data_IF_190315618473
#
_entry.id   IF_190315618473
#
_cell.length_a   1.000
_cell.length_b   1.000
_cell.length_c   1.000
_cell.angle_alpha   90.00
_cell.angle_beta   90.00
_cell.angle_gamma   90.00
#
_symmetry.space_group_name_H-M   'P 1'
#
loop_
_entity.id
_entity.type
_entity.pdbx_description
1 polymer ?
#
# COMPACT_ATOMS: atom_id res chain seq x y z
N UNK A 1 21.35 0.50 -14.03
CA UNK A 1 21.24 1.36 -14.81
C UNK A 1 21.59 2.57 -14.55
N UNK A 2 21.76 3.01 -12.84
CA UNK A 2 22.61 3.80 -12.19
C UNK A 2 23.99 3.48 -12.05
N UNK A 3 24.38 2.50 -11.74
CA UNK A 3 25.76 1.26 -11.20
C UNK A 3 26.76 1.66 -12.71
N UNK A 4 26.03 1.48 -13.58
CA UNK A 4 26.98 1.34 -15.32
C UNK A 4 27.52 2.58 -15.12
N UNK A 5 26.82 3.48 -14.72
CA UNK A 5 26.78 5.17 -15.39
C UNK A 5 28.14 5.65 -14.59
N UNK A 6 28.46 5.23 -13.75
CA UNK A 6 29.66 5.64 -12.95
C UNK A 6 30.59 5.10 -12.86
N UNK A 7 31.05 3.55 -13.57
CA UNK A 7 32.01 3.07 -13.84
C UNK A 7 32.55 3.27 -15.32
N UNK A 8 32.31 3.83 -16.19
CA UNK A 8 32.16 3.57 -17.41
C UNK A 8 32.92 5.13 -18.12
N UNK A 9 33.41 6.07 -16.83
CA UNK A 9 34.10 7.00 -16.94
C UNK A 9 35.79 6.50 -16.67
N UNK A 10 36.37 5.58 -16.38
CA UNK A 10 37.58 4.87 -16.21
C UNK A 10 38.47 5.11 -17.57
N UNK A 11 39.04 5.43 -17.76
CA UNK A 11 40.08 5.53 -19.21
C UNK A 11 40.57 3.82 -19.17
N UNK A 12 40.97 3.63 -18.43
CA UNK A 12 41.50 1.98 -17.87
C UNK A 12 40.38 0.92 -18.27
N UNK A 13 40.81 0.18 -19.25
CA UNK A 13 39.67 -1.29 -19.47
C UNK A 13 39.73 -2.21 -18.04
N UNK A 14 40.85 -1.97 -17.80
CA UNK A 14 41.25 -3.42 -16.81
C UNK A 14 40.90 -3.19 -15.42
N UNK A 15 40.96 -1.63 -14.94
CA UNK A 15 40.82 -0.88 -13.87
C UNK A 15 39.02 -1.08 -13.55
N UNK A 16 38.55 -0.79 -14.98
CA UNK A 16 37.25 -1.06 -15.10
C UNK A 16 36.16 -2.33 -14.60
N UNK A 17 37.36 -3.25 -14.78
CA UNK A 17 36.85 -4.66 -15.19
C UNK A 17 36.86 -5.34 -13.94
N UNK A 18 37.69 -4.75 -13.08
CA UNK A 18 37.92 -5.10 -11.72
C UNK A 18 37.17 -4.80 -10.53
N UNK A 19 36.70 -3.47 -11.01
CA UNK A 19 35.79 -2.45 -10.10
C UNK A 19 34.23 -3.57 -10.01
N UNK A 20 34.10 -3.78 -11.70
CA UNK A 20 32.55 -4.37 -11.89
C UNK A 20 32.85 -5.71 -10.88
N UNK A 21 34.07 -6.30 -11.21
CA UNK A 21 34.26 -7.97 -10.26
C UNK A 21 33.95 -7.35 -8.64
N UNK A 22 34.66 -6.45 -8.20
CA UNK A 22 34.85 -6.25 -6.77
C UNK A 22 33.29 -5.84 -6.38
N UNK A 23 32.43 -5.13 -6.81
CA UNK A 23 31.40 -4.47 -6.18
C UNK A 23 29.81 -5.85 -6.56
N UNK A 24 29.86 -6.99 -8.09
CA UNK A 24 29.38 -7.81 -7.71
C UNK A 24 29.50 -8.86 -6.64
N UNK A 25 31.16 -8.99 -6.30
CA UNK A 25 31.57 -10.11 -5.30
C UNK A 25 30.46 -9.27 -3.61
N UNK A 26 30.41 -7.86 -3.68
CA UNK A 26 30.25 -7.23 -2.67
C UNK A 26 28.67 -7.58 -2.46
N UNK A 27 28.22 -7.61 -4.01
CA UNK A 27 26.87 -7.44 -3.70
C UNK A 27 26.07 -8.66 -3.61
N UNK A 28 27.00 -10.09 -4.34
CA UNK A 28 26.66 -11.10 -3.55
C UNK A 28 26.80 -11.67 -1.76
N UNK A 29 28.16 -10.87 -1.20
CA UNK A 29 28.33 -11.32 0.19
C UNK A 29 26.83 -10.97 1.16
N UNK A 30 26.58 -9.26 0.59
CA UNK A 30 25.08 -8.52 0.86
C UNK A 30 23.96 -9.84 0.75
N UNK A 31 23.75 -10.33 0.07
CA UNK A 31 22.71 -10.85 -0.83
C UNK A 31 22.37 -12.44 0.66
N UNK A 32 23.82 -12.97 0.61
CA UNK A 32 23.70 -13.91 1.34
C UNK A 32 23.89 -13.88 3.02
N UNK A 33 24.38 -12.62 3.34
CA UNK A 33 24.09 -11.79 4.68
C UNK A 33 22.82 -12.05 5.09
N UNK A 34 21.98 -11.39 4.28
CA UNK A 34 20.60 -10.91 4.36
C UNK A 34 19.70 -12.47 4.14
N UNK A 35 20.10 -13.50 3.50
CA UNK A 35 19.58 -14.67 3.47
C UNK A 35 19.64 -15.20 4.89
N UNK A 36 21.09 -15.29 5.46
CA UNK A 36 21.47 -15.72 6.32
C UNK A 36 20.46 -15.08 8.10
N UNK A 37 20.50 -13.70 7.66
CA UNK A 37 19.84 -12.97 9.09
C UNK A 37 18.35 -13.54 8.85
N UNK A 38 17.58 -13.66 7.65
CA UNK A 38 15.74 -14.33 7.43
C UNK A 38 16.13 -15.60 7.90
N UNK A 39 16.93 -16.40 7.83
CA UNK A 39 17.01 -17.82 8.04
C UNK A 39 17.17 -17.74 9.38
N UNK A 40 17.88 -17.28 10.47
CA UNK A 40 18.17 -16.90 11.74
C UNK A 40 16.68 -16.61 12.33
N UNK A 41 16.39 -15.73 11.87
CA UNK A 41 14.84 -14.98 12.40
C UNK A 41 13.91 -16.13 12.17
N UNK A 42 14.24 -17.33 10.64
CA UNK A 42 12.94 -18.41 10.76
C UNK A 42 13.23 -19.35 12.00
N UNK A 43 14.91 -19.17 12.10
CA UNK A 43 15.01 -20.37 13.58
C UNK A 43 14.79 -19.73 14.60
N UNK A 44 15.34 -18.66 15.10
CA UNK A 44 14.82 -18.17 16.53
C UNK A 44 12.88 -17.76 16.69
N UNK A 45 12.09 -17.81 15.36
CA UNK A 45 10.50 -18.65 15.80
C UNK A 45 10.21 -19.94 15.76
N UNK A 46 11.62 -20.78 15.41
CA UNK A 46 10.67 -22.20 15.43
C UNK A 46 11.13 -22.63 16.87
N UNK A 47 12.54 -22.02 17.58
CA UNK A 47 13.17 -22.54 18.94
C UNK A 47 12.66 -22.07 19.93
N UNK A 48 12.31 -20.48 19.92
CA UNK A 48 11.52 -19.43 20.72
C UNK A 48 10.02 -19.79 21.74
N UNK A 49 9.83 -21.38 21.31
CA UNK A 49 8.12 -21.53 21.74
C UNK A 49 7.59 -20.51 23.04
N UNK A 50 7.51 -19.28 22.76
CA UNK A 50 6.46 -17.91 23.40
C UNK A 50 5.21 -18.14 23.13
N UNK A 51 4.86 -18.32 24.04
CA UNK A 51 3.57 -18.81 24.38
C UNK A 51 2.36 -18.38 23.60
N UNK A 52 1.73 -19.46 23.29
CA UNK A 52 0.07 -18.95 22.56
C UNK A 52 0.14 -17.82 22.38
N UNK A 53 0.27 -17.45 21.12
CA UNK A 53 -0.80 -16.93 19.54
C UNK A 53 -1.66 -18.00 19.71
N UNK A 54 -2.87 -17.38 20.68
CA UNK A 54 -3.75 -18.10 20.41
C UNK A 54 -4.60 -18.30 18.91
N UNK A 55 -3.83 -19.02 18.10
CA UNK A 55 -4.67 -18.92 16.48
C UNK A 55 -5.92 -20.07 16.48
N UNK A 56 -6.61 -20.00 16.39
CA UNK A 56 -7.94 -20.46 16.50
C UNK A 56 -8.01 -21.16 15.11
N UNK A 57 -7.77 -22.31 14.84
CA UNK A 57 -7.65 -23.23 13.56
C UNK A 57 -9.19 -23.13 13.38
N UNK A 58 -8.89 -23.04 12.30
CA UNK A 58 -10.35 -22.87 11.38
C UNK A 58 -9.98 -24.35 10.55
N UNK A 59 -11.49 -25.48 10.55
CA UNK A 59 -11.49 -26.14 9.40
C UNK A 59 -11.82 -26.04 7.87
N UNK A 60 -11.79 -25.53 7.17
CA UNK A 60 -12.87 -25.96 5.54
C UNK A 60 -13.94 -26.72 5.75
N UNK A 61 -15.35 -26.15 5.51
CA UNK A 61 -16.56 -27.34 5.95
C UNK A 61 -16.32 -28.50 4.74
N UNK A 62 -15.80 -27.62 3.66
CA UNK A 62 -15.83 -28.95 2.24
C UNK A 62 -14.59 -30.00 2.35
N UNK A 63 -13.58 -29.44 2.70
CA UNK A 63 -12.59 -30.50 2.67
C UNK A 63 -11.39 -30.68 3.75
N UNK A 64 -12.19 -30.40 5.04
CA UNK A 64 -11.69 -30.90 6.36
C UNK A 64 -10.28 -29.90 6.61
N UNK A 65 -9.63 -29.32 5.87
CA UNK A 65 -8.51 -29.01 5.78
C UNK A 65 -8.38 -27.86 6.80
N UNK A 66 -7.55 -28.04 7.73
CA UNK A 66 -6.93 -26.83 8.80
C UNK A 66 -5.78 -26.00 8.49
N UNK A 67 -6.61 -25.01 8.10
CA UNK A 67 -5.55 -23.42 8.02
C UNK A 67 -5.79 -22.94 9.06
N UNK A 68 -4.48 -22.11 8.99
CA UNK A 68 -4.33 -20.86 9.64
C UNK A 68 -4.95 -19.18 9.13
N UNK A 69 -5.90 -18.42 9.89
CA UNK A 69 -6.47 -17.48 9.19
C UNK A 69 -5.12 -16.32 8.83
N UNK A 70 -4.37 -16.46 7.75
CA UNK A 70 -3.79 -15.62 7.57
C UNK A 70 -4.14 -14.24 7.94
N UNK A 71 -3.61 -13.26 9.31
CA UNK A 71 -3.55 -12.22 10.06
C UNK A 71 -3.44 -10.99 9.41
N UNK A 72 -4.55 -10.41 8.56
CA UNK A 72 -4.66 -9.64 7.48
C UNK A 72 -3.50 -9.05 6.94
N UNK A 73 -3.16 -9.52 5.67
CA UNK A 73 -1.79 -8.59 5.20
C UNK A 73 -2.44 -7.17 5.32
N UNK A 74 -1.34 -6.66 6.19
CA UNK A 74 -1.02 -5.08 5.33
C UNK A 74 -0.87 -4.90 4.01
N UNK A 75 -1.90 -4.07 4.00
CA UNK A 75 -2.06 -3.74 1.96
C UNK A 75 -0.51 -2.50 1.71
N UNK A 76 0.36 -2.64 2.45
CA UNK A 76 1.46 -1.51 2.94
C UNK A 76 2.17 -2.00 1.25
N UNK A 77 2.13 -0.48 0.17
CA UNK A 77 2.78 -1.13 -0.94
C UNK A 77 4.07 -0.77 -1.10
N UNK A 78 5.18 -1.70 -0.49
CA UNK A 78 6.65 -1.63 -0.63
C UNK A 78 7.32 -1.21 -1.98
N UNK A 79 6.91 -1.37 -3.12
CA UNK A 79 7.08 -0.71 -4.07
C UNK A 79 7.01 0.73 -4.52
N UNK A 80 6.24 1.43 -3.25
CA UNK A 80 6.09 2.99 -3.70
C UNK A 80 6.89 3.63 -3.29
N UNK A 81 8.61 2.98 -2.24
CA UNK A 81 9.63 3.31 -2.13
C UNK A 81 10.67 3.35 -2.96
N UNK A 82 9.95 2.75 -4.37
CA UNK A 82 11.24 2.56 -5.20
C UNK A 82 11.43 3.80 -6.22
N UNK A 83 9.95 4.25 -5.61
CA UNK A 83 9.82 6.25 -5.96
C UNK A 83 10.98 7.38 -5.67
N UNK A 84 11.63 8.25 -6.13
CA UNK A 84 12.36 8.72 -5.12
C UNK A 84 12.00 9.43 -4.89
N UNK A 85 11.11 10.44 -4.87
CA UNK A 85 10.12 11.72 -4.03
C UNK A 85 9.51 11.02 -2.62
N UNK A 86 8.84 9.53 -2.95
CA UNK A 86 8.56 8.74 -1.94
C UNK A 86 9.41 8.15 -0.76
N UNK A 87 10.39 7.86 -1.32
CA UNK A 87 11.50 7.93 -0.23
C UNK A 87 12.51 8.91 0.12
N UNK A 88 12.34 9.84 -0.61
CA UNK A 88 12.79 11.14 0.17
C UNK A 88 11.67 11.50 1.23
N UNK A 89 10.38 11.54 1.06
CA UNK A 89 9.26 12.21 1.99
C UNK A 89 9.20 11.18 2.76
N UNK A 90 9.51 10.06 2.49
CA UNK A 90 9.77 9.02 3.46
C UNK A 90 10.96 9.16 5.03
N UNK A 91 12.35 9.05 4.49
CA UNK A 91 12.94 9.74 4.82
C UNK A 91 13.13 10.69 5.66
N UNK A 92 12.64 12.00 5.50
CA UNK A 92 12.40 13.26 5.99
C UNK A 92 11.36 12.91 7.50
N UNK A 93 10.18 12.35 7.11
CA UNK A 93 9.20 11.85 8.08
C UNK A 93 9.83 10.82 9.09
N UNK A 94 10.64 10.20 8.84
CA UNK A 94 11.57 9.04 9.37
C UNK A 94 12.13 10.39 10.17
N UNK A 95 13.20 10.82 10.04
CA UNK A 95 14.03 11.59 11.01
C UNK A 95 13.80 12.72 11.63
N UNK A 96 12.61 13.17 11.13
CA UNK A 96 11.79 14.59 11.86
C UNK A 96 10.78 13.64 12.73
N UNK A 97 10.51 12.46 13.12
CA UNK A 97 10.14 11.48 14.43
C UNK A 97 10.87 11.14 14.99
N UNK A 98 12.25 10.70 15.00
CA UNK A 98 13.34 10.56 15.48
C UNK A 98 14.30 11.92 16.18
N UNK A 99 13.20 12.19 17.24
CA UNK A 99 14.30 13.31 17.93
C UNK A 99 15.09 11.76 18.92
N UNK A 100 16.34 11.93 18.67
CA UNK A 100 17.11 11.28 19.54
C UNK A 100 17.80 11.80 20.88
N UNK A 101 17.56 11.38 22.34
CA UNK A 101 18.28 12.26 23.52
C UNK A 101 18.92 11.34 24.08
N UNK A 102 19.84 12.25 24.52
CA UNK A 102 21.01 10.91 24.83
C UNK A 102 20.45 9.90 26.02
N UNK A 103 19.32 10.69 26.50
CA UNK A 103 19.35 10.05 28.32
C UNK A 103 18.25 8.89 28.17
N UNK A 104 18.14 8.18 26.65
CA UNK A 104 17.28 7.65 26.87
C UNK A 104 17.56 6.15 26.82
N UNK A 105 17.05 4.77 26.81
CA UNK A 105 16.94 3.88 27.49
C UNK A 105 16.92 3.20 26.17
N UNK A 106 17.54 1.96 25.76
CA UNK A 106 17.47 1.14 24.67
C UNK A 106 15.88 1.11 24.32
N UNK A 107 15.04 0.48 24.97
CA UNK A 107 13.79 -0.09 24.53
C UNK A 107 13.02 0.93 24.89
N UNK A 108 13.09 2.44 25.08
CA UNK A 108 12.58 3.63 24.52
C UNK A 108 12.75 4.41 23.37
N UNK A 109 14.29 4.11 22.80
CA UNK A 109 14.73 3.83 21.39
C UNK A 109 13.76 3.25 20.32
N UNK A 110 14.23 2.05 20.52
CA UNK A 110 13.54 0.92 19.70
C UNK A 110 11.92 1.34 19.66
N UNK A 111 10.99 1.62 20.94
CA UNK A 111 9.95 1.87 20.74
C UNK A 111 9.06 3.50 19.91
N UNK A 112 10.40 4.57 19.84
CA UNK A 112 10.49 5.87 18.86
C UNK A 112 10.53 4.81 17.43
N UNK A 113 11.58 4.26 17.62
CA UNK A 113 11.87 3.79 15.97
C UNK A 113 10.72 2.64 15.22
N UNK A 114 10.18 2.02 16.22
CA UNK A 114 8.97 1.12 15.74
C UNK A 114 7.72 2.56 15.53
N UNK A 115 7.43 3.51 16.24
CA UNK A 115 6.66 4.33 16.00
C UNK A 115 7.11 5.29 14.99
N UNK A 116 7.83 5.88 14.38
CA UNK A 116 8.47 6.66 13.40
C UNK A 116 8.38 5.49 12.39
N UNK A 117 8.10 4.62 12.24
CA UNK A 117 7.95 3.12 11.04
C UNK A 117 6.65 3.22 10.73
N UNK A 118 6.02 2.81 11.96
CA UNK A 118 4.86 2.97 11.84
C UNK A 118 3.93 4.39 10.82
N UNK A 119 4.04 5.18 11.89
CA UNK A 119 4.23 6.73 10.74
C UNK A 119 4.34 6.40 9.17
N UNK A 120 5.36 6.72 9.00
CA UNK A 120 5.64 6.41 7.70
C UNK A 120 4.79 5.07 7.00
N UNK A 121 4.57 3.95 7.55
CA UNK A 121 3.80 3.42 7.11
C UNK A 121 2.54 3.63 6.74
N UNK A 122 1.91 4.46 7.58
CA UNK A 122 0.27 4.95 7.24
C UNK A 122 0.16 6.23 6.69
N UNK A 123 1.10 6.99 6.31
CA UNK A 123 1.42 8.21 5.84
C UNK A 123 1.48 7.66 3.92
N UNK A 124 2.56 7.55 4.05
CA UNK A 124 3.14 7.27 3.07
C UNK A 124 3.26 6.00 2.13
N UNK A 125 3.35 4.73 3.05
CA UNK A 125 2.91 3.66 2.54
C UNK A 125 1.39 2.90 2.34
N UNK A 126 0.49 3.67 2.45
CA UNK A 126 -1.37 3.59 2.59
C UNK A 126 -1.06 3.54 1.21
N UNK A 127 -2.04 2.25 0.48
CA UNK A 127 -2.06 1.89 -1.15
C UNK A 127 -2.62 2.95 -1.74
N UNK A 128 -2.46 3.48 -3.01
CA UNK A 128 -3.39 5.14 -3.32
C UNK A 128 -5.22 3.97 -3.59
N UNK A 129 -5.98 4.95 -3.05
CA UNK A 129 -7.69 4.55 -3.36
C UNK A 129 -7.93 4.19 -4.96
N UNK A 130 -7.58 3.13 -5.43
CA UNK A 130 -7.94 3.01 -6.68
C UNK A 130 -9.31 3.11 -6.80
N UNK A 131 -9.77 4.16 -7.33
CA UNK A 131 -11.26 4.04 -7.97
C UNK A 131 -11.30 3.05 -9.21
N UNK A 132 -11.48 1.75 -9.09
CA UNK A 132 -11.99 0.84 -10.06
C UNK A 132 -13.08 0.74 -10.93
N UNK A 133 -13.88 1.74 -10.13
CA UNK A 133 -15.45 2.15 -10.88
C UNK A 133 -15.53 3.41 -11.00
N UNK A 134 -16.33 3.39 -12.11
CA UNK A 134 -16.21 5.21 -11.66
C UNK A 134 -17.77 5.63 -11.15
N UNK A 135 -18.29 4.85 -10.77
CA UNK A 135 -18.94 5.61 -9.57
C UNK A 135 -18.85 4.94 -8.25
N UNK A 136 -17.42 5.07 -7.66
CA UNK A 136 -16.98 5.09 -6.43
C UNK A 136 -16.51 6.22 -6.30
N UNK A 137 -16.92 6.86 -5.59
CA UNK A 137 -16.86 8.22 -4.67
C UNK A 137 -15.71 7.49 -3.52
N UNK A 138 -15.15 8.82 -3.51
CA UNK A 138 -14.07 9.42 -2.39
C UNK A 138 -14.42 8.94 -0.38
N UNK A 139 -15.83 9.56 -0.56
CA UNK A 139 -16.95 9.23 0.18
C UNK A 139 -16.72 7.48 0.88
N UNK A 140 -17.22 6.70 -0.35
CA UNK A 140 -17.65 5.28 0.03
C UNK A 140 -16.35 4.74 0.09
N UNK A 141 -14.93 5.08 -0.19
CA UNK A 141 -13.85 4.67 -0.14
C UNK A 141 -13.51 4.54 1.25
N UNK A 142 -13.82 6.10 2.06
CA UNK A 142 -13.33 6.31 3.37
C UNK A 142 -14.19 5.70 4.03
N UNK A 143 -15.46 5.36 3.76
CA UNK A 143 -16.42 4.69 4.58
C UNK A 143 -16.26 2.84 4.90
N UNK A 144 -15.25 2.45 3.59
CA UNK A 144 -14.41 0.98 4.12
C UNK A 144 -13.82 0.80 4.84
N UNK A 145 -12.42 1.87 4.80
CA UNK A 145 -11.91 1.76 5.68
C UNK A 145 -12.24 2.26 7.35
N UNK A 146 -13.21 3.26 7.40
CA UNK A 146 -13.67 3.39 8.45
C UNK A 146 -14.23 2.02 9.31
N UNK A 147 -15.24 1.05 8.12
CA UNK A 147 -15.73 0.38 8.44
C UNK A 147 -14.35 -1.25 8.85
N UNK A 148 -13.10 -1.27 8.12
CA UNK A 148 -12.06 -2.05 8.55
C UNK A 148 -11.05 -1.75 10.17
N UNK A 149 -11.60 -0.67 10.22
CA UNK A 149 -11.01 -0.21 11.79
C UNK A 149 -11.99 -0.45 12.42
N UNK A 150 -13.43 -0.70 12.47
CA UNK A 150 -14.54 -1.10 13.39
C UNK A 150 -14.62 -2.53 13.41
N UNK A 151 -14.02 -3.62 13.36
CA UNK A 151 -14.38 -4.61 12.87
C UNK A 151 -14.61 -5.50 14.20
N UNK A 152 -13.86 -5.03 15.42
CA UNK A 152 -14.16 -5.06 16.69
C UNK A 152 -14.91 -4.86 17.23
N UNK A 153 -16.24 -4.11 16.97
CA UNK A 153 -17.49 -3.05 17.34
C UNK A 153 -18.37 -3.54 16.11
N UNK A 154 -19.57 -4.84 16.74
CA UNK A 154 -20.12 -5.55 15.74
C UNK A 154 -21.61 -4.28 15.10
N UNK A 155 -21.75 -3.93 16.14
CA UNK A 155 -23.10 -2.45 15.78
C UNK A 155 -22.34 -1.37 15.09
N UNK A 156 -21.54 -0.57 14.70
CA UNK A 156 -20.53 0.46 14.14
C UNK A 156 -20.23 -0.46 12.81
N UNK A 157 -19.78 -1.61 12.96
CA UNK A 157 -19.73 -2.61 11.81
C UNK A 157 -20.45 -2.70 10.85
N UNK A 158 -21.59 -2.94 11.16
CA UNK A 158 -23.36 -3.19 10.38
C UNK A 158 -24.08 -1.89 9.93
N UNK A 159 -23.54 -0.74 11.13
CA UNK A 159 -24.02 0.81 10.42
C UNK A 159 -23.32 1.22 9.63
N UNK A 160 -21.86 1.49 9.48
CA UNK A 160 -21.03 1.42 8.43
C UNK A 160 -21.38 0.94 7.24
N UNK A 161 -21.58 -0.49 7.22
CA UNK A 161 -21.59 -1.75 6.18
C UNK A 161 -23.64 -0.67 5.53
N UNK A 162 -24.18 -0.62 6.29
CA UNK A 162 -25.72 -0.17 5.58
C UNK A 162 -26.07 1.42 4.93
N UNK A 163 -24.51 2.11 5.95
CA UNK A 163 -24.01 3.85 5.22
C UNK A 163 -23.53 3.17 3.72
N UNK A 164 -22.45 2.47 3.14
CA UNK A 164 -22.25 2.45 2.15
C UNK A 164 -23.13 1.61 1.06
N UNK A 165 -23.81 1.05 1.75
CA UNK A 165 -24.90 0.49 0.85
C UNK A 165 -25.65 1.44 -0.02
N UNK A 166 -26.06 2.55 0.80
CA UNK A 166 -26.49 3.88 0.62
C UNK A 166 -26.23 4.16 -0.54
N UNK A 167 -24.76 4.82 -0.05
CA UNK A 167 -23.85 5.61 -0.60
C UNK A 167 -23.40 4.99 -2.27
N UNK A 168 -23.30 3.80 -2.38
CA UNK A 168 -23.28 2.86 -3.72
C UNK A 168 -24.55 3.61 -4.37
N UNK A 169 -25.74 2.53 -4.02
CA UNK A 169 -27.25 3.21 -4.34
C UNK A 169 -27.26 4.31 -4.86
N UNK A 170 -27.00 6.15 -4.03
CA UNK A 170 -26.80 7.39 -4.79
C UNK A 170 -25.95 7.30 -5.80
N UNK A 171 -24.60 7.34 -5.57
CA UNK A 171 -23.36 6.64 -6.36
C UNK A 171 -23.90 6.75 -7.99
N UNK A 172 -24.94 5.00 -8.13
CA UNK A 172 -24.58 4.93 -9.03
C UNK A 172 -26.03 5.38 -9.78
N UNK A 173 -27.09 6.12 -9.44
CA UNK A 173 -28.34 6.63 -9.45
C UNK A 173 -27.52 8.44 -10.00
N UNK A 174 -26.69 8.53 -9.43
CA UNK A 174 -26.38 10.01 -10.10
C UNK A 174 -25.46 9.74 -11.29
N UNK A 175 -24.72 8.44 -11.08
CA UNK A 175 -23.88 8.39 -12.67
C UNK A 175 -24.92 7.55 -13.57
N UNK A 176 -25.88 7.26 -13.20
CA UNK A 176 -27.12 6.92 -14.42
C UNK A 176 -27.82 8.51 -14.75
N UNK A 177 -28.27 9.05 -14.15
CA UNK A 177 -28.81 10.52 -14.43
C UNK A 177 -28.01 10.98 -15.18
N UNK A 178 -26.26 11.47 -14.63
CA UNK A 178 -25.67 11.85 -15.63
C UNK A 178 -25.57 11.81 -17.07
N UNK A 179 -25.67 10.04 -17.14
CA UNK A 179 -25.69 9.45 -18.92
C UNK A 179 -26.66 9.53 -18.83
N UNK A 180 -27.67 9.82 -18.82
CA UNK A 180 -29.20 10.24 -19.40
C UNK A 180 -29.34 11.56 -19.84
N UNK A 181 -29.13 12.25 -19.27
CA UNK A 181 -28.67 14.09 -19.24
C UNK A 181 -27.89 14.18 -20.59
N UNK A 182 -26.41 13.33 -20.71
CA UNK A 182 -25.95 13.79 -21.78
C UNK A 182 -26.37 13.63 -23.35
N UNK A 183 -26.85 11.95 -22.93
CA UNK A 183 -27.90 11.54 -24.15
C UNK A 183 -28.43 12.52 -24.50
N UNK A 184 -29.46 13.33 -23.72
CA UNK A 184 -30.84 14.25 -23.40
C UNK A 184 -30.15 15.27 -24.58
N UNK A 185 -29.00 16.06 -23.82
CA UNK A 185 -28.29 16.81 -24.63
C UNK A 185 -27.15 16.82 -25.97
N UNK A 186 -27.17 15.51 -26.15
CA UNK A 186 -26.77 14.83 -27.31
C UNK A 186 -28.14 15.12 -28.62
N UNK A 187 -29.03 14.23 -28.21
CA UNK A 187 -30.11 14.16 -28.91
C UNK A 187 -30.70 15.62 -29.44
N UNK A 188 -30.85 16.46 -27.85
CA UNK A 188 -31.78 18.01 -28.40
C UNK A 188 -30.42 18.85 -29.76
N UNK A 189 -29.16 18.74 -29.58
CA UNK A 189 -28.18 19.30 -30.12
C UNK A 189 -28.37 18.74 -31.78
N UNK A 190 -28.72 17.42 -31.87
CA UNK A 190 -28.81 16.83 -32.84
C UNK A 190 -30.04 17.16 -33.54
N UNK A 191 -31.29 17.35 -32.95
CA UNK A 191 -32.54 18.12 -33.43
C UNK A 191 -32.63 19.27 -33.92
N UNK A 192 -31.45 20.44 -33.14
CA UNK A 192 -31.46 21.73 -33.77
C UNK A 192 -31.19 21.55 -34.66
N UNK A 193 -29.88 20.85 -35.36
CA UNK A 193 -29.13 20.63 -36.24
C UNK A 193 -29.99 20.29 -37.47
N UNK A 194 -30.57 19.51 -37.75
CA UNK A 194 -31.79 18.54 -38.76
C UNK A 194 -33.17 19.88 -38.63
N UNK A 195 -33.20 20.59 -37.91
CA UNK A 195 -34.78 21.31 -38.13
C UNK A 195 -34.79 22.72 -38.36
N UNK A 196 -33.63 22.76 -38.68
CA UNK A 196 -32.78 23.80 -40.03
C UNK A 196 -33.93 24.98 -40.41
N UNK A 197 -33.18 26.00 -39.26
CA UNK A 197 -34.54 27.21 -39.22
C UNK A 197 -33.75 27.97 -40.46
N UNK A 198 -35.08 27.40 -41.79
CA UNK A 198 -35.32 28.41 -42.60
C UNK A 198 -36.01 29.22 -42.36
N UNK A 199 -35.26 30.18 -41.64
CA UNK A 199 -35.86 32.17 -41.71
C UNK A 199 -35.00 31.96 -42.53
N UNK A 200 -36.92 32.18 -43.44
CA UNK A 200 -36.88 33.35 -44.51
C UNK A 200 -36.99 34.61 -44.05
#
# INVERSE_FOLDING_TARGET
MIRDGLIVGINCKESELRLLKETDLIIKKIVDDCKSIELSKQHVKVLSKEEDVNLTKYKCKKCQYEYYPDKGRTRQNHKRLKTPAIEEAAAIMHNDNIQLNENMNADMELNKLKQAVEAVKKEILKPDKIKRKSWITTEILNLMEERRQNKGNPTEYKRIQWIIKHEIRKAKEKELQEKCREIEHHQNMHVDLFTGKSEK
#
